data_IF_360268356396
#
_entry.id   IF_360268356396
#
_cell.length_a   1.000
_cell.length_b   1.000
_cell.length_c   1.000
_cell.angle_alpha   90.00
_cell.angle_beta   90.00
_cell.angle_gamma   90.00
#
_symmetry.space_group_name_H-M   'P 1'
#
loop_
_entity.id
_entity.type
_entity.pdbx_description
1 polymer ?
#
# COMPACT_ATOMS: atom_id res chain seq x y z
N UNK A 1 -7.27 -3.17 22.71
CA UNK A 1 -7.50 -3.66 20.74
C UNK A 1 -6.54 -4.40 19.97
N UNK A 2 -6.43 -5.67 19.66
CA UNK A 2 -5.23 -6.28 18.93
C UNK A 2 -4.97 -5.41 17.49
N UNK A 3 -4.26 -4.88 17.17
CA UNK A 3 -3.65 -4.41 16.06
C UNK A 3 -2.81 -5.38 14.93
N UNK A 4 -3.58 -6.34 14.30
CA UNK A 4 -3.33 -7.11 13.30
C UNK A 4 -2.96 -6.61 11.90
N UNK A 5 -1.02 -6.73 12.16
CA UNK A 5 -0.90 -6.77 10.49
C UNK A 5 -1.38 -7.89 9.02
N UNK A 6 -1.86 -7.47 7.94
CA UNK A 6 -2.31 -8.66 7.18
C UNK A 6 -1.50 -8.57 5.78
N UNK A 7 -0.48 -9.03 5.83
CA UNK A 7 0.35 -9.04 4.39
C UNK A 7 0.28 -10.36 3.46
N UNK A 8 1.25 -10.11 2.71
CA UNK A 8 0.89 -11.77 1.54
C UNK A 8 1.22 -11.26 0.31
N UNK A 9 1.91 -12.16 -0.79
CA UNK A 9 2.43 -12.11 -1.79
C UNK A 9 1.30 -11.59 -2.49
N UNK A 10 1.76 -11.12 -3.72
CA UNK A 10 1.09 -10.36 -4.89
C UNK A 10 0.14 -12.04 -5.39
N UNK A 11 -1.33 -11.64 -5.78
CA UNK A 11 -1.89 -12.36 -5.75
C UNK A 11 -2.44 -13.69 -4.43
N UNK A 12 -1.60 -13.67 -4.05
CA UNK A 12 -1.98 -14.33 -2.72
C UNK A 12 -3.71 -14.48 -1.99
N UNK A 13 -4.49 -13.56 -2.36
CA UNK A 13 -5.60 -13.11 -1.61
C UNK A 13 -5.69 -12.14 -0.51
N UNK A 14 -5.04 -11.35 -0.28
CA UNK A 14 -4.76 -10.70 0.90
C UNK A 14 -5.84 -9.72 0.88
N UNK A 15 -6.68 -9.23 0.43
CA UNK A 15 -8.12 -8.27 -0.50
C UNK A 15 -9.32 -9.32 0.35
N UNK A 16 -9.10 -10.33 -0.04
CA UNK A 16 -9.86 -11.39 -0.14
C UNK A 16 -10.22 -11.55 1.61
N UNK A 17 -9.06 -12.31 2.38
CA UNK A 17 -9.18 -12.08 3.61
C UNK A 17 -9.35 -11.07 4.83
N UNK A 18 -8.73 -9.59 4.00
CA UNK A 18 -9.26 -8.09 4.49
C UNK A 18 -10.63 -8.37 4.59
N UNK A 19 -11.42 -8.52 3.49
CA UNK A 19 -12.85 -8.76 3.29
C UNK A 19 -13.95 -9.28 4.19
N UNK A 20 -12.65 -10.17 4.49
CA UNK A 20 -13.54 -11.62 5.42
C UNK A 20 -13.55 -10.55 6.89
N UNK A 21 -12.39 -10.10 7.29
CA UNK A 21 -12.30 -9.28 8.51
C UNK A 21 -13.02 -8.51 8.56
N UNK A 22 -13.38 -7.71 7.56
CA UNK A 22 -14.47 -6.48 7.77
C UNK A 22 -15.89 -6.94 7.81
N UNK A 23 -15.75 -7.87 7.00
CA UNK A 23 -17.49 -8.36 7.32
C UNK A 23 -17.80 -8.98 8.90
N UNK A 24 -16.42 -9.53 9.75
CA UNK A 24 -16.69 -9.80 10.95
C UNK A 24 -16.65 -8.77 11.85
N UNK A 25 -16.78 -7.40 11.44
CA UNK A 25 -16.63 -6.24 12.55
C UNK A 25 -15.49 -5.82 12.60
N UNK A 26 -14.57 -6.29 11.86
CA UNK A 26 -12.95 -5.41 12.03
C UNK A 26 -12.93 -3.96 11.25
N UNK A 27 -12.10 -3.30 11.96
CA UNK A 27 -11.56 -2.19 11.48
C UNK A 27 -10.47 -2.28 10.37
N UNK A 28 -10.49 -2.26 8.73
CA UNK A 28 -9.90 -2.06 7.61
C UNK A 28 -9.09 -1.07 7.66
N UNK A 29 -7.99 -1.29 7.98
CA UNK A 29 -6.81 0.17 7.19
C UNK A 29 -5.91 -0.55 6.06
N UNK A 30 -6.46 0.45 4.85
CA UNK A 30 -5.78 -0.01 3.77
C UNK A 30 -4.58 0.90 3.47
N UNK A 31 -3.13 0.31 3.93
CA UNK A 31 -2.10 1.54 3.80
C UNK A 31 -1.86 1.78 1.86
N UNK A 32 -2.18 0.91 1.29
CA UNK A 32 -2.00 1.66 -0.40
C UNK A 32 -3.09 2.57 -0.69
N UNK A 33 -4.17 2.48 0.14
CA UNK A 33 -5.20 3.42 -0.15
C UNK A 33 -5.09 4.72 0.39
N UNK A 34 -4.05 4.90 1.55
CA UNK A 34 -3.65 5.84 2.48
C UNK A 34 -2.66 6.44 1.79
N UNK A 35 -1.30 5.66 0.89
CA UNK A 35 -0.07 6.58 -0.17
C UNK A 35 -0.60 6.84 -1.01
N UNK A 36 -1.89 6.48 -1.63
CA UNK A 36 -2.99 7.11 -2.87
C UNK A 36 -3.34 8.59 -2.23
N UNK A 37 -3.67 8.45 -0.93
CA UNK A 37 -4.46 9.47 -0.55
C UNK A 37 -3.34 10.58 -0.41
N UNK A 38 -1.91 10.80 -0.19
CA UNK A 38 -0.79 11.15 0.03
C UNK A 38 -0.45 12.35 -1.29
N UNK A 39 -1.38 11.64 -2.45
CA UNK A 39 -0.83 12.26 -3.82
C UNK A 39 -2.08 12.96 -4.21
N UNK A 40 -3.09 12.63 -3.47
CA UNK A 40 -4.16 14.00 -3.56
C UNK A 40 -3.74 15.54 -3.13
N UNK A 41 -4.21 16.65 -4.02
CA UNK A 41 -4.16 17.84 -3.67
C UNK A 41 -4.81 18.50 -2.27
N UNK A 42 -4.62 19.40 -1.49
CA UNK A 42 -4.50 19.24 -0.32
C UNK A 42 -3.91 18.78 0.92
N UNK A 43 -3.35 18.10 0.75
CA UNK A 43 -2.52 16.80 1.57
C UNK A 43 -1.19 17.53 1.75
N UNK A 44 -0.65 17.76 3.23
CA UNK A 44 0.64 18.24 3.36
C UNK A 44 1.55 17.86 2.66
N UNK A 45 1.91 16.17 2.50
CA UNK A 45 2.77 15.88 1.85
C UNK A 45 2.73 16.09 0.38
N UNK A 46 1.58 16.72 -0.17
CA UNK A 46 1.12 16.77 -1.82
C UNK A 46 2.60 18.03 -2.40
N UNK A 47 2.43 18.57 -1.55
CA UNK A 47 3.17 20.17 -1.40
C UNK A 47 4.92 19.49 -1.20
N UNK A 48 5.12 18.94 -0.33
CA UNK A 48 6.31 18.34 -0.53
C UNK A 48 6.98 17.49 -1.97
N UNK A 49 6.09 16.40 -2.32
CA UNK A 49 6.39 15.54 -3.64
C UNK A 49 6.85 16.07 -4.52
N UNK A 50 5.56 17.40 -4.92
CA UNK A 50 6.04 18.27 -5.87
C UNK A 50 7.13 19.35 -5.86
N UNK A 51 7.68 19.64 -4.85
CA UNK A 51 8.79 20.40 -4.67
C UNK A 51 9.90 19.33 -5.07
N UNK A 52 9.80 18.23 -4.72
CA UNK A 52 10.98 17.42 -4.80
C UNK A 52 11.50 16.82 -6.85
N UNK A 53 10.04 16.13 -6.69
CA UNK A 53 9.58 15.87 -8.44
C UNK A 53 9.49 16.95 -9.60
N UNK A 54 8.73 18.16 -9.20
CA UNK A 54 8.92 19.29 -10.08
C UNK A 54 7.16 19.18 -10.54
N UNK A 55 6.76 20.32 -10.95
CA UNK A 55 5.85 20.44 -11.40
C UNK A 55 5.12 19.55 -12.91
N UNK A 56 5.75 19.11 -13.45
CA UNK A 56 5.72 18.17 -14.51
C UNK A 56 4.86 16.73 -13.79
N UNK A 57 4.51 16.02 -13.04
CA UNK A 57 3.81 14.96 -12.45
C UNK A 57 2.71 15.58 -12.25
N UNK A 58 2.75 16.90 -12.14
CA UNK A 58 0.80 17.52 -11.69
C UNK A 58 0.13 17.52 -13.17
N UNK A 59 -1.13 17.40 -13.24
CA UNK A 59 -2.20 17.14 -13.64
C UNK A 59 -3.27 18.38 -14.29
N UNK A 60 -3.66 18.72 -14.98
CA UNK A 60 -4.63 19.84 -15.28
C UNK A 60 -5.21 20.64 -14.26
N UNK A 61 -5.52 19.66 -12.74
CA UNK A 61 -6.47 20.10 -11.94
C UNK A 61 -5.30 19.93 -10.69
N UNK A 62 -3.90 20.23 -11.14
CA UNK A 62 -2.91 20.14 -9.68
C UNK A 62 -3.23 18.99 -9.07
N UNK A 63 -3.26 17.91 -9.45
CA UNK A 63 -3.04 16.58 -8.26
C UNK A 63 -2.07 15.60 -9.11
N UNK A 64 -1.47 14.79 -8.46
CA UNK A 64 0.15 14.50 -8.88
C UNK A 64 -1.00 13.26 -9.93
N UNK A 65 -0.43 12.89 -11.10
CA UNK A 65 -0.49 12.14 -12.12
C UNK A 65 0.67 10.82 -11.87
N UNK A 66 -0.25 9.77 -11.05
CA UNK A 66 0.37 8.33 -10.84
C UNK A 66 1.09 7.99 -11.58
N UNK A 67 0.85 7.88 -13.02
CA UNK A 67 1.26 7.29 -14.07
C UNK A 67 2.77 8.43 -14.88
N UNK A 68 2.86 9.57 -14.42
CA UNK A 68 3.73 10.27 -14.59
C UNK A 68 5.13 10.17 -13.67
N UNK A 69 4.76 10.15 -12.06
CA UNK A 69 5.74 10.04 -11.20
C UNK A 69 5.67 8.78 -11.00
N UNK A 70 5.06 7.81 -11.13
CA UNK A 70 5.67 6.22 -11.61
C UNK A 70 6.95 6.40 -12.58
N UNK A 71 6.94 6.66 -14.13
CA UNK A 71 8.06 6.95 -15.03
C UNK A 71 8.82 7.38 -14.36
N UNK A 72 9.37 8.75 -13.15
CA UNK A 72 9.81 9.11 -12.80
C UNK A 72 10.83 7.63 -11.68
N UNK A 73 10.02 7.37 -10.48
CA UNK A 73 10.57 6.38 -9.19
C UNK A 73 10.84 5.39 -9.79
N UNK A 74 10.20 4.54 -10.77
CA UNK A 74 10.43 3.01 -10.99
C UNK A 74 11.38 3.04 -12.03
N UNK A 75 12.18 4.15 -12.69
CA UNK A 75 13.82 3.90 -13.66
C UNK A 75 15.05 4.66 -12.46
N UNK A 76 14.47 4.64 -11.36
CA UNK A 76 15.69 5.51 -10.48
C UNK A 76 15.55 5.00 -8.72
N UNK A 77 16.24 4.24 -8.56
CA UNK A 77 16.09 3.52 -7.56
C UNK A 77 16.13 4.57 -5.74
N UNK A 78 17.24 5.88 -6.34
CA UNK A 78 17.26 7.34 -5.69
C UNK A 78 16.27 7.97 -5.13
N UNK A 79 15.65 7.75 -6.73
CA UNK A 79 14.29 8.71 -6.90
C UNK A 79 12.75 7.65 -5.65
N UNK A 80 12.97 6.85 -6.00
CA UNK A 80 11.74 5.88 -5.18
C UNK A 80 11.90 6.05 -3.71
N UNK A 81 12.98 5.76 -3.64
CA UNK A 81 13.70 5.96 -2.03
C UNK A 81 13.46 7.21 -1.83
N UNK A 82 13.46 8.68 -1.90
CA UNK A 82 13.27 10.22 -2.00
C UNK A 82 11.49 9.72 -1.31
N UNK A 83 10.97 9.05 -2.44
CA UNK A 83 9.52 9.24 -2.55
C UNK A 83 8.97 8.64 -1.40
N UNK A 84 9.26 7.00 -1.03
CA UNK A 84 8.96 6.34 -0.15
C UNK A 84 9.49 7.15 1.43
N UNK A 85 10.32 8.07 1.82
CA UNK A 85 11.10 8.64 2.74
C UNK A 85 9.72 9.83 3.19
N UNK A 86 9.05 10.38 1.75
CA UNK A 86 8.15 11.34 1.96
C UNK A 86 6.76 10.55 2.34
N UNK A 87 6.49 9.94 1.85
CA UNK A 87 4.75 8.78 2.01
C UNK A 87 5.10 8.17 3.87
N UNK A 88 5.81 7.41 3.91
CA UNK A 88 5.99 6.35 4.88
C UNK A 88 5.97 7.00 6.02
N UNK A 89 6.20 8.18 6.67
CA UNK A 89 5.82 9.01 7.53
C UNK A 89 4.44 9.69 7.70
N UNK A 90 3.80 9.85 6.91
CA UNK A 90 2.70 10.38 6.67
C UNK A 90 1.80 8.87 6.48
N UNK A 91 1.81 8.11 5.94
CA UNK A 91 0.51 6.64 6.28
C UNK A 91 1.09 6.05 7.72
N UNK A 92 2.04 6.44 7.80
CA UNK A 92 1.86 5.27 9.48
C UNK A 92 1.71 6.89 10.12
N UNK A 93 1.25 8.19 9.89
CA UNK A 93 0.63 9.22 10.98
C UNK A 93 -0.63 8.66 10.76
N UNK A 94 -1.22 8.70 10.03
CA UNK A 94 -2.86 8.44 9.53
C UNK A 94 -3.11 7.24 9.83
N UNK A 95 -1.97 5.62 10.56
CA UNK A 95 -2.54 4.53 11.15
C UNK A 95 -2.52 4.55 12.15
N UNK A 96 -1.56 5.74 12.67
CA UNK A 96 -1.44 6.16 14.55
C UNK A 96 -2.69 6.79 14.58
N UNK A 97 -3.19 8.24 13.96
CA UNK A 97 -4.80 8.04 14.23
C UNK A 97 -5.88 7.98 13.99
N UNK A 98 -5.85 6.42 12.92
CA UNK A 98 -6.56 5.82 13.17
C UNK A 98 -6.75 4.86 14.31
N UNK A 99 -5.70 4.53 14.47
CA UNK A 99 -5.81 3.18 15.46
C UNK A 99 -5.99 4.38 16.94
N UNK A 100 -6.01 5.48 17.12
CA UNK A 100 -6.24 6.09 18.66
C UNK A 100 -7.97 6.60 18.26
N UNK A 101 -8.14 6.74 17.49
CA UNK A 101 -9.65 7.27 17.06
C UNK A 101 -10.35 6.11 16.94
N UNK A 102 -10.08 4.79 16.76
CA UNK A 102 -10.77 3.81 16.72
C UNK A 102 -11.74 3.37 18.20
N UNK A 103 -12.83 3.13 17.87
CA UNK A 103 -13.61 2.20 19.00
C UNK A 103 -13.63 0.75 18.26
N UNK A 104 -13.63 0.19 17.44
CA UNK A 104 -13.27 -1.40 17.33
C UNK A 104 -12.52 -2.39 18.00
N UNK A 105 -13.14 -3.00 18.43
CA UNK A 105 -12.18 -4.16 19.05
C UNK A 105 -11.16 -4.83 18.49
N UNK A 106 -10.86 -4.80 17.14
CA UNK A 106 -9.75 -5.43 16.41
C UNK A 106 -9.52 -4.31 14.83
N UNK A 107 -8.69 -4.28 14.90
CA UNK A 107 -7.89 -3.30 13.69
C UNK A 107 -7.28 -4.21 12.89
N UNK A 108 -7.22 -4.47 11.51
CA UNK A 108 -6.37 -5.22 10.58
C UNK A 108 -5.72 -3.98 9.71
N UNK A 109 -4.54 -4.10 9.79
CA UNK A 109 -3.06 -2.79 8.74
C UNK A 109 -3.21 -3.96 7.84
N UNK A 110 -3.87 -3.60 6.20
CA UNK A 110 -3.66 -4.06 4.86
C UNK A 110 -2.39 -3.69 4.57
N UNK A 111 -1.36 -4.38 4.29
CA UNK A 111 -0.21 -3.82 3.95
C UNK A 111 0.58 -4.61 3.25
N UNK A 112 1.11 -4.69 2.02
CA UNK A 112 1.99 -5.87 1.80
C UNK A 112 3.91 -5.77 2.06
N UNK A 113 4.22 -4.60 2.25
CA UNK A 113 5.37 -4.48 2.83
C UNK A 113 5.64 -4.11 4.63
N UNK A 114 4.92 -5.11 5.51
CA UNK A 114 4.75 -4.63 6.85
C UNK A 114 5.98 -4.89 7.57
N UNK A 115 6.36 -6.26 7.15
CA UNK A 115 7.80 -6.30 7.53
C UNK A 115 9.24 -5.14 7.60
N UNK A 116 8.89 -4.98 6.45
CA UNK A 116 10.32 -4.25 5.77
C UNK A 116 9.73 -2.47 6.19
N UNK A 117 8.94 -2.01 6.95
CA UNK A 117 8.75 -0.93 7.44
C UNK A 117 8.45 -1.10 8.95
N UNK A 118 8.45 0.13 9.33
CA UNK A 118 8.34 0.77 10.64
C UNK A 118 6.74 0.17 10.77
N UNK A 119 5.91 -0.28 10.24
CA UNK A 119 4.47 -1.04 10.82
C UNK A 119 4.76 -2.10 10.98
N UNK A 120 5.45 -2.75 11.40
CA UNK A 120 5.95 -4.01 12.20
C UNK A 120 5.79 -3.56 13.81
N UNK A 121 6.35 -2.31 14.22
CA UNK A 121 6.25 -2.20 15.55
C UNK A 121 5.14 -1.27 15.93
N UNK A 122 4.51 -1.48 14.70
CA UNK A 122 2.89 -1.35 15.34
C UNK A 122 1.90 -2.36 15.59
N UNK A 123 1.98 -3.62 15.01
CA UNK A 123 1.35 -4.65 14.74
C UNK A 123 1.56 -5.68 15.98
N UNK A 124 0.40 -6.30 16.71
CA UNK A 124 0.07 -7.16 17.55
C UNK A 124 0.77 -8.40 16.81
N UNK A 125 0.02 -8.42 16.09
CA UNK A 125 -0.09 -10.23 15.24
C UNK A 125 0.11 -10.01 14.30
N UNK A 126 0.88 -11.06 13.10
CA UNK A 126 1.26 -10.88 11.95
C UNK A 126 0.31 -11.82 11.33
N UNK A 127 -0.51 -11.57 10.15
CA UNK A 127 -1.23 -12.80 9.27
C UNK A 127 -0.57 -12.62 8.19
N UNK A 128 0.25 -14.06 7.80
CA UNK A 128 0.80 -14.14 6.40
C UNK A 128 -0.42 -14.82 5.81
N UNK A 129 -1.49 -14.33 4.70
CA UNK A 129 -1.77 -14.63 3.34
C UNK A 129 -1.07 -15.28 2.38
N UNK A 130 -0.84 -16.77 2.69
CA UNK A 130 -0.11 -18.01 1.87
C UNK A 130 -1.09 -18.49 0.36
N UNK A 131 -0.53 -18.46 -0.81
CA UNK A 131 -1.07 -19.67 -1.75
C UNK A 131 0.12 -20.12 -2.59
N UNK A 132 0.28 -21.22 -3.52
CA UNK A 132 0.86 -21.66 -4.38
C UNK A 132 1.32 -20.56 -5.50
N UNK A 133 2.37 -20.63 -6.16
CA UNK A 133 2.95 -19.93 -7.09
C UNK A 133 1.62 -19.89 -8.00
N UNK A 134 1.24 -21.26 -8.70
CA UNK A 134 0.43 -21.48 -9.61
C UNK A 134 -1.20 -20.69 -9.43
N UNK A 135 -1.67 -21.53 -8.36
CA UNK A 135 -2.51 -20.89 -7.77
C UNK A 135 -2.26 -19.19 -7.91
N UNK A 136 -1.60 -18.59 -7.61
CA UNK A 136 -1.30 -16.63 -7.65
C UNK A 136 -1.08 -16.67 -9.36
N UNK A 137 -0.38 -17.18 -10.06
CA UNK A 137 -0.17 -17.10 -11.12
C UNK A 137 -1.71 -17.18 -11.84
N UNK A 138 -2.14 -18.23 -11.82
CA UNK A 138 -3.54 -18.44 -12.04
C UNK A 138 -4.37 -17.82 -12.00
N UNK A 139 -4.48 -17.08 -10.60
CA UNK A 139 -5.65 -15.69 -10.58
C UNK A 139 -5.48 -14.74 -11.05
N UNK A 140 -3.94 -14.13 -11.12
CA UNK A 140 -3.90 -13.09 -11.92
C UNK A 140 -4.21 -12.75 -13.11
N UNK A 141 -3.70 -14.01 -14.01
CA UNK A 141 -4.16 -14.06 -15.15
C UNK A 141 -5.67 -13.94 -15.35
N UNK A 142 -6.30 -15.01 -15.23
CA UNK A 142 -8.05 -14.93 -14.99
C UNK A 142 -8.73 -14.12 -14.67
N UNK A 143 -8.44 -13.20 -13.43
CA UNK A 143 -9.18 -12.13 -13.18
C UNK A 143 -8.17 -10.54 -12.82
N UNK A 144 -7.33 -10.04 -13.43
CA UNK A 144 -6.75 -9.27 -13.44
C UNK A 144 -6.34 -9.22 -14.89
N UNK A 145 -6.75 -9.74 -15.82
CA UNK A 145 -6.14 -9.43 -17.29
C UNK A 145 -4.67 -9.34 -17.77
N UNK A 146 -3.94 -9.61 -16.94
CA UNK A 146 -2.19 -9.61 -16.92
C UNK A 146 -1.65 -11.00 -17.39
N UNK A 147 -0.77 -10.55 -18.51
CA UNK A 147 0.53 -11.33 -18.73
C UNK A 147 1.17 -11.96 -17.72
N UNK A 148 1.30 -13.79 -18.11
CA UNK A 148 1.68 -14.12 -16.93
C UNK A 148 3.46 -13.65 -17.21
N UNK A 149 4.02 -13.11 -17.56
CA UNK A 149 5.42 -12.47 -17.45
C UNK A 149 5.41 -11.04 -16.38
N UNK A 150 4.27 -10.58 -16.81
CA UNK A 150 4.22 -9.30 -16.12
C UNK A 150 3.64 -9.67 -14.80
N UNK A 151 3.05 -11.30 -14.38
CA UNK A 151 2.74 -11.54 -12.97
C UNK A 151 3.98 -11.74 -12.46
N UNK A 152 4.98 -12.12 -13.08
CA UNK A 152 6.01 -13.29 -12.56
C UNK A 152 7.26 -12.00 -12.11
N UNK A 153 7.35 -10.81 -12.99
CA UNK A 153 7.96 -9.55 -12.37
C UNK A 153 7.58 -8.94 -11.33
N UNK A 154 6.22 -9.02 -11.25
CA UNK A 154 5.63 -8.55 -9.74
C UNK A 154 5.61 -9.25 -8.85
N UNK A 155 5.76 -10.74 -9.23
CA UNK A 155 6.05 -11.73 -7.78
C UNK A 155 7.90 -11.51 -7.71
N UNK A 156 8.77 -11.10 -8.72
CA UNK A 156 10.12 -11.20 -7.91
C UNK A 156 10.26 -9.82 -7.26
N UNK A 157 9.47 -8.93 -7.13
CA UNK A 157 10.06 -8.07 -6.83
C UNK A 157 9.11 -7.72 -5.15
N UNK A 158 8.88 -8.78 -4.52
CA UNK A 158 8.54 -9.09 -3.39
C UNK A 158 9.15 -9.27 -2.21
#
# INVERSE_FOLDING_TARGET
MPIVGLTGGFGAGKSYAASIFKKLGAKVIDADKLAHKALKKGEAVHKRIVAVFGKSILGPKGSIKRKALGKIVFNDKKRLAKLNKIIHPYVIGKIKNSIKASKNEVLIIDAPLICETSLSDLVNVLIVVKASRNVRIGRCVKKLDMEKEDVCKRMACQ
#
